data_IF_780722103548
#
_entry.id   IF_780722103548
#
_cell.length_a   1.000
_cell.length_b   1.000
_cell.length_c   1.000
_cell.angle_alpha   90.00
_cell.angle_beta   90.00
_cell.angle_gamma   90.00
#
_symmetry.space_group_name_H-M   'P 1'
#
loop_
_entity.id
_entity.type
_entity.pdbx_description
1 polymer ?
#
# COMPACT_ATOMS: atom_id res chain seq x y z
N UNK A 1 3.78 -9.05 11.63
CA UNK A 1 3.30 -8.75 10.42
C UNK A 1 3.65 -8.15 9.47
N UNK A 2 4.24 -8.13 8.40
CA UNK A 2 5.13 -6.77 7.20
C UNK A 2 3.46 -6.02 6.65
N UNK A 3 3.40 -5.04 6.50
CA UNK A 3 2.36 -4.34 6.17
C UNK A 3 2.85 -4.67 4.35
N UNK A 4 1.98 -5.29 3.52
CA UNK A 4 1.86 -6.04 2.53
C UNK A 4 0.97 -4.99 1.57
N UNK A 5 1.53 -4.98 0.32
CA UNK A 5 0.42 -4.85 -0.54
C UNK A 5 -0.05 -5.74 -1.65
N UNK A 6 -1.22 -6.61 -1.72
CA UNK A 6 -0.89 -7.73 -2.65
C UNK A 6 -1.36 -7.85 -4.06
N UNK A 7 -1.02 -7.74 -5.27
CA UNK A 7 -1.31 -7.56 -6.20
C UNK A 7 -2.45 -8.53 -7.14
N UNK A 8 -3.28 -8.49 -7.65
CA UNK A 8 -4.44 -8.98 -8.24
C UNK A 8 -5.11 -8.05 -9.77
N UNK A 9 -5.35 -9.36 -10.41
CA UNK A 9 -6.20 -9.45 -11.45
C UNK A 9 -6.48 -10.66 -12.42
N UNK A 10 -7.35 -10.25 -13.50
CA UNK A 10 -7.56 -11.31 -14.39
C UNK A 10 -6.50 -11.77 -15.11
N UNK A 11 -6.34 -12.82 -15.73
CA UNK A 11 -5.20 -13.17 -17.04
C UNK A 11 -5.15 -12.08 -17.79
N UNK A 12 -3.87 -12.21 -17.96
CA UNK A 12 -3.84 -11.35 -19.58
C UNK A 12 -3.90 -9.78 -19.08
N UNK A 13 -4.00 -9.14 -18.31
CA UNK A 13 -3.94 -8.02 -17.66
C UNK A 13 -3.00 -7.44 -18.16
N UNK A 14 -1.86 -7.90 -17.45
CA UNK A 14 -0.63 -7.28 -17.30
C UNK A 14 0.16 -7.33 -16.14
N UNK A 15 -0.87 -7.84 -14.98
CA UNK A 15 -0.35 -8.64 -13.15
C UNK A 15 1.57 -8.66 -13.43
N UNK A 16 1.41 -9.92 -14.52
CA UNK A 16 2.78 -10.40 -14.39
C UNK A 16 3.79 -8.77 -14.68
N UNK A 17 3.54 -8.50 -16.00
CA UNK A 17 4.12 -7.17 -16.36
C UNK A 17 4.19 -6.59 -15.22
N UNK A 18 3.43 -6.05 -14.67
CA UNK A 18 3.64 -4.43 -13.40
C UNK A 18 4.18 -5.35 -12.17
N UNK A 19 4.20 -6.75 -11.96
CA UNK A 19 5.23 -6.87 -10.67
C UNK A 19 6.71 -7.43 -11.24
N UNK A 20 7.19 -7.95 -12.03
CA UNK A 20 8.13 -7.62 -13.38
C UNK A 20 8.97 -6.60 -13.03
N UNK A 21 8.06 -5.52 -13.23
CA UNK A 21 8.54 -4.25 -13.17
C UNK A 21 9.46 -3.55 -11.89
N UNK A 22 8.49 -3.96 -10.78
CA UNK A 22 8.58 -4.18 -9.57
C UNK A 22 10.07 -4.80 -9.08
N UNK A 23 10.01 -6.19 -9.32
CA UNK A 23 10.87 -7.16 -9.14
C UNK A 23 12.08 -6.09 -9.95
N UNK A 24 12.40 -5.80 -10.80
CA UNK A 24 13.51 -5.44 -11.77
C UNK A 24 13.97 -3.93 -10.94
N UNK A 25 13.22 -3.38 -10.05
CA UNK A 25 13.29 -2.04 -9.29
C UNK A 25 14.07 -2.67 -8.19
N UNK A 26 13.59 -3.59 -7.62
CA UNK A 26 13.89 -4.16 -6.65
C UNK A 26 15.59 -4.61 -6.77
N UNK A 27 16.06 -5.31 -7.59
CA UNK A 27 17.36 -5.87 -8.26
C UNK A 27 18.52 -4.76 -8.56
N UNK A 28 17.83 -3.50 -9.09
CA UNK A 28 18.39 -2.32 -9.50
C UNK A 28 18.89 -1.66 -8.13
N UNK A 29 18.44 -1.58 -7.22
CA UNK A 29 18.21 -1.12 -5.75
C UNK A 29 19.35 -2.17 -4.83
N UNK A 30 19.34 -3.37 -5.21
CA UNK A 30 19.82 -4.89 -4.47
C UNK A 30 21.01 -4.05 -3.70
N UNK A 31 21.64 -3.18 -4.06
CA UNK A 31 23.37 -2.82 -4.07
C UNK A 31 23.25 -2.46 -2.14
N UNK A 32 21.94 -1.74 -1.96
CA UNK A 32 21.95 -0.85 -1.31
C UNK A 32 21.53 -2.03 -0.02
N UNK A 33 20.94 -3.22 -0.19
CA UNK A 33 20.12 -3.94 0.92
C UNK A 33 20.66 -5.41 1.25
N UNK A 34 22.31 -5.69 0.98
CA UNK A 34 22.87 -7.00 1.78
C UNK A 34 21.88 -7.83 1.75
N UNK A 35 20.83 -7.79 2.49
CA UNK A 35 20.16 -8.69 3.41
C UNK A 35 18.99 -9.38 2.70
N UNK A 36 18.57 -8.82 1.53
CA UNK A 36 16.93 -8.97 1.05
C UNK A 36 16.92 -10.29 0.38
N UNK A 37 16.23 -11.28 1.04
CA UNK A 37 16.11 -12.63 0.29
C UNK A 37 15.36 -12.02 -0.47
N UNK A 38 15.30 -13.06 -1.75
CA UNK A 38 14.63 -12.91 -3.24
C UNK A 38 13.55 -13.63 -2.78
N UNK A 39 12.34 -13.89 -2.57
CA UNK A 39 10.91 -14.53 -2.61
C UNK A 39 10.63 -14.36 -3.73
N UNK A 40 10.14 -16.15 -4.31
CA UNK A 40 9.42 -15.67 -5.72
C UNK A 40 8.12 -14.83 -5.92
N UNK A 41 7.49 -14.50 -5.12
CA UNK A 41 6.48 -13.74 -5.13
C UNK A 41 5.99 -12.37 -4.60
N UNK A 42 7.23 -12.23 -3.87
CA UNK A 42 7.67 -10.86 -3.49
C UNK A 42 8.80 -9.68 -3.96
N UNK A 43 7.98 -8.46 -4.01
CA UNK A 43 8.66 -7.51 -3.99
C UNK A 43 9.05 -6.64 -2.96
N UNK A 44 10.52 -5.90 -3.00
CA UNK A 44 10.43 -5.20 -1.54
C UNK A 44 10.98 -4.03 -2.50
N UNK A 45 10.23 -2.74 -2.74
CA UNK A 45 10.85 -1.82 -3.52
C UNK A 45 11.01 -0.46 -2.92
N UNK A 46 11.96 0.63 -2.79
CA UNK A 46 12.37 1.66 -2.31
C UNK A 46 11.06 2.49 -2.63
N UNK A 47 10.16 3.35 -1.70
CA UNK A 47 9.12 4.64 -1.93
C UNK A 47 10.09 5.82 -2.20
N UNK A 48 9.84 6.48 -3.38
CA UNK A 48 10.08 7.69 -3.84
C UNK A 48 9.75 8.21 -3.10
N UNK A 49 10.53 9.33 -2.39
CA UNK A 49 10.74 10.49 -1.45
C UNK A 49 11.83 11.39 -1.83
N UNK A 50 11.36 12.60 -2.16
CA UNK A 50 12.36 13.63 -3.15
C UNK A 50 12.88 14.33 -1.56
N UNK A 51 11.76 14.16 -0.35
CA UNK A 51 12.56 14.72 0.82
C UNK A 51 13.87 14.13 1.32
N UNK A 52 13.63 12.82 1.31
CA UNK A 52 14.89 12.41 1.26
C UNK A 52 16.78 12.87 0.38
N UNK A 53 16.19 12.72 -0.64
CA UNK A 53 17.14 13.81 -1.53
C UNK A 53 17.65 14.50 -1.43
N UNK A 54 16.89 15.79 -0.90
CA UNK A 54 17.09 16.77 -0.67
C UNK A 54 17.67 17.40 0.52
N UNK A 55 17.61 16.78 1.83
CA UNK A 55 18.07 16.26 3.10
C UNK A 55 19.69 15.69 2.93
N UNK A 56 19.55 14.76 1.56
CA UNK A 56 21.04 14.28 1.55
C UNK A 56 21.93 15.60 1.29
N UNK A 57 21.15 16.35 0.19
CA UNK A 57 21.93 17.22 -0.63
C UNK A 57 22.42 18.37 0.51
N UNK A 58 22.34 18.62 1.58
CA UNK A 58 22.59 19.87 2.61
C UNK A 58 23.40 18.85 3.40
N UNK A 59 23.51 17.85 3.67
CA UNK A 59 23.90 17.00 4.89
C UNK A 59 25.00 16.27 4.72
N UNK A 60 24.90 16.14 3.14
CA UNK A 60 25.77 15.37 2.33
C UNK A 60 26.86 13.88 2.87
N UNK A 61 25.34 12.91 3.19
CA UNK A 61 25.83 12.01 3.77
C UNK A 61 26.75 10.57 3.12
N UNK A 62 27.63 9.61 3.66
CA UNK A 62 28.40 9.00 2.74
C UNK A 62 27.70 7.55 2.24
N UNK A 63 26.01 7.37 3.01
CA UNK A 63 24.93 6.61 2.16
C UNK A 63 23.63 7.14 2.69
N UNK A 64 22.56 6.77 1.40
CA UNK A 64 20.96 7.47 1.82
C UNK A 64 20.51 6.10 1.69
N UNK A 65 19.19 6.04 2.79
CA UNK A 65 18.88 4.62 3.15
C UNK A 65 16.92 5.04 2.89
N UNK A 66 16.39 4.60 2.13
CA UNK A 66 14.64 4.81 1.85
C UNK A 66 13.95 3.71 2.65
N UNK A 67 13.06 3.97 2.83
CA UNK A 67 11.93 3.43 3.08
C UNK A 67 10.96 1.94 2.00
N UNK A 68 10.75 1.69 2.83
CA UNK A 68 10.30 -0.03 1.37
C UNK A 68 8.91 -0.49 1.65
N UNK A 69 8.28 -0.33 0.45
CA UNK A 69 7.02 -1.39 0.81
C UNK A 69 6.85 -2.58 -0.10
N UNK A 70 6.74 -3.84 0.62
CA UNK A 70 6.34 -5.06 0.02
C UNK A 70 5.48 -5.17 -0.92
N UNK A 71 5.25 -5.80 -1.91
CA UNK A 71 4.46 -6.04 -2.86
C UNK A 71 4.43 -7.50 -3.45
N UNK A 72 2.95 -8.16 -2.98
CA UNK A 72 2.65 -9.78 -3.05
C UNK A 72 1.91 -9.98 -4.56
N UNK A 73 2.74 -10.61 -5.30
CA UNK A 73 1.99 -10.92 -6.43
C UNK A 73 1.15 -12.27 -6.09
N UNK A 74 -0.16 -11.96 -6.07
CA UNK A 74 -1.36 -12.98 -6.17
C UNK A 74 -1.58 -13.79 -6.86
N UNK A 75 -1.34 -14.84 -7.25
CA UNK A 75 -1.80 -16.06 -8.75
C UNK A 75 -2.85 -15.66 -8.93
N UNK A 76 -3.40 -15.22 -10.52
CA UNK A 76 -4.56 -15.19 -10.88
C UNK A 76 -6.18 -15.60 -10.24
N UNK A 77 -6.74 -15.03 -10.33
CA UNK A 77 -8.10 -15.56 -10.07
C UNK A 77 -8.63 -16.30 -10.82
N UNK A 78 -9.39 -17.13 -10.92
CA UNK A 78 -10.14 -18.08 -11.82
C UNK A 78 -11.38 -17.87 -11.29
N UNK A 79 -12.47 -17.93 -12.64
CA UNK A 79 -14.08 -16.97 -11.90
C UNK A 79 -14.25 -18.92 -10.98
N UNK A 80 -15.33 -18.79 -9.72
CA UNK A 80 -15.28 -19.39 -9.44
C UNK A 80 -14.76 -19.96 -7.73
N UNK A 81 -13.43 -18.79 -7.45
CA UNK A 81 -12.47 -19.53 -6.68
C UNK A 81 -13.15 -19.26 -5.08
N UNK A 82 -14.39 -18.51 -4.70
CA UNK A 82 -15.18 -18.89 -3.65
C UNK A 82 -15.78 -20.17 -3.32
N UNK A 83 -15.99 -20.97 -4.82
CA UNK A 83 -16.38 -22.20 -4.18
C UNK A 83 -15.91 -23.35 -4.08
N UNK A 84 -14.25 -22.86 -3.87
CA UNK A 84 -13.46 -24.26 -2.40
C UNK A 84 -12.75 -25.11 -3.78
N UNK A 85 -12.62 -25.08 -4.52
CA UNK A 85 -11.26 -26.01 -5.32
C UNK A 85 -9.99 -25.34 -5.87
N UNK A 86 -9.36 -25.79 -4.79
CA UNK A 86 -7.88 -25.91 -4.90
C UNK A 86 -6.50 -24.44 -5.39
N UNK A 87 -7.02 -24.01 -5.92
CA UNK A 87 -5.97 -22.74 -6.81
C UNK A 87 -6.57 -21.40 -5.86
N UNK A 88 -8.30 -21.75 -5.99
CA UNK A 88 -9.02 -20.07 -5.58
C UNK A 88 -8.80 -19.80 -4.28
N UNK A 89 -9.10 -21.34 -2.95
CA UNK A 89 -8.53 -20.83 -1.89
C UNK A 89 -7.53 -20.22 -0.90
N UNK A 90 -6.20 -20.86 -2.01
CA UNK A 90 -4.84 -20.37 -1.79
C UNK A 90 -4.83 -18.44 -2.12
N UNK A 91 -5.66 -18.17 -3.31
CA UNK A 91 -5.48 -17.19 -3.66
C UNK A 91 -6.12 -16.15 -2.46
N UNK A 92 -7.30 -16.48 -2.51
CA UNK A 92 -8.02 -15.31 -1.29
C UNK A 92 -7.40 -15.71 0.30
N UNK A 93 -6.30 -16.95 0.40
CA UNK A 93 -5.35 -16.87 1.53
C UNK A 93 -4.24 -15.75 1.78
N UNK A 94 -3.89 -15.83 0.43
CA UNK A 94 -2.82 -14.39 0.00
C UNK A 94 -3.10 -13.20 0.24
N UNK A 95 -4.44 -13.15 0.02
CA UNK A 95 -5.20 -11.32 -0.02
C UNK A 95 -5.39 -11.36 1.22
N UNK A 96 -5.80 -12.49 2.04
CA UNK A 96 -6.04 -12.18 3.15
C UNK A 96 -5.15 -11.47 4.49
N UNK A 97 -3.71 -11.71 4.20
CA UNK A 97 -1.94 -11.31 4.12
C UNK A 97 -2.08 -10.16 4.16
N UNK A 98 -2.39 -10.13 3.06
CA UNK A 98 -1.92 -8.14 2.42
C UNK A 98 -2.97 -7.59 3.46
N UNK A 99 -2.65 -6.18 3.67
CA UNK A 99 -3.18 -4.88 3.95
C UNK A 99 -4.40 -4.40 2.84
N UNK A 100 -3.42 -3.80 1.64
CA UNK A 100 -3.92 -3.09 0.64
C UNK A 100 -3.89 -4.17 -0.53
N UNK A 101 -5.23 -3.90 -1.52
CA UNK A 101 -5.34 -4.87 -2.98
C UNK A 101 -4.62 -3.81 -3.77
N UNK A 102 -3.89 -4.05 -4.50
CA UNK A 102 -3.74 -3.48 -6.08
C UNK A 102 -4.47 -4.02 -6.82
N UNK A 103 -5.41 -3.75 -8.11
CA UNK A 103 -5.79 -4.06 -8.94
C UNK A 103 -5.83 -3.68 -10.15
N UNK A 104 -5.24 -4.59 -10.94
CA UNK A 104 -4.15 -4.33 -12.38
C UNK A 104 -5.62 -4.70 -13.48
N UNK A 105 -5.95 -3.80 -13.98
CA UNK A 105 -6.98 -4.12 -14.75
C UNK A 105 -6.48 -3.73 -16.43
N UNK A 106 -6.93 -4.81 -17.38
CA UNK A 106 -6.40 -3.93 -18.64
C UNK A 106 -6.92 -3.01 -19.33
N UNK A 107 -6.67 -2.17 -19.74
CA UNK A 107 -7.25 -1.09 -20.59
C UNK A 107 -6.46 -0.36 -22.06
N UNK A 108 -5.52 -1.35 -22.24
CA UNK A 108 -4.90 -1.51 -23.63
C UNK A 108 -5.57 -2.63 -24.64
N UNK A 109 -5.34 -1.90 -25.75
CA UNK A 109 -5.81 -3.26 -26.81
C UNK A 109 -4.97 -3.88 -27.60
N UNK A 110 -4.70 -4.86 -27.89
CA UNK A 110 -3.71 -5.39 -28.38
C UNK A 110 -4.35 -7.23 -29.07
N UNK A 111 -4.23 -7.16 -30.41
CA UNK A 111 -4.96 -8.20 -31.33
C UNK A 111 -4.70 -9.92 -30.63
N UNK A 112 -2.85 -9.70 -30.63
CA UNK A 112 -2.16 -10.80 -30.08
C UNK A 112 -2.22 -11.22 -28.48
N UNK A 113 -2.97 -10.38 -27.59
CA UNK A 113 -2.96 -10.83 -26.04
C UNK A 113 -4.82 -11.12 -26.13
N UNK A 114 -5.04 -12.23 -25.83
CA UNK A 114 -6.34 -12.57 -25.83
C UNK A 114 -7.04 -12.81 -24.73
N UNK A 115 -8.29 -11.52 -24.48
CA UNK A 115 -8.66 -11.51 -23.52
C UNK A 115 -9.90 -12.32 -22.71
N UNK A 116 -10.16 -12.73 -21.45
CA UNK A 116 -10.73 -13.71 -20.64
C UNK A 116 -12.00 -14.21 -21.55
N UNK A 117 -12.49 -12.64 -21.57
CA UNK A 117 -13.87 -12.14 -21.64
C UNK A 117 -14.16 -12.32 -23.52
N UNK A 118 -13.50 -12.20 -24.16
CA UNK A 118 -13.32 -12.10 -25.88
C UNK A 118 -13.13 -10.71 -25.81
N UNK A 119 -13.70 -9.82 -24.85
CA UNK A 119 -13.75 -8.05 -25.48
C UNK A 119 -13.67 -7.68 -23.94
N UNK A 120 -12.62 -6.18 -24.43
CA UNK A 120 -12.47 -5.44 -23.03
C UNK A 120 -13.13 -4.64 -22.19
N UNK A 121 -13.77 -5.46 -21.11
CA UNK A 121 -14.42 -4.93 -20.52
C UNK A 121 -14.07 -4.50 -18.86
N UNK A 122 -13.15 -3.30 -18.53
CA UNK A 122 -12.80 -3.24 -17.26
C UNK A 122 -13.75 -2.92 -16.15
N UNK A 123 -14.87 -2.40 -16.02
CA UNK A 123 -16.01 -2.90 -15.56
C UNK A 123 -16.35 -4.24 -14.92
N UNK A 124 -16.48 -4.59 -15.74
CA UNK A 124 -16.76 -6.25 -15.54
C UNK A 124 -15.91 -7.15 -15.15
N UNK A 125 -14.14 -6.47 -15.33
CA UNK A 125 -13.20 -7.31 -14.92
C UNK A 125 -13.33 -6.83 -13.45
N UNK A 126 -13.44 -5.67 -12.50
CA UNK A 126 -12.97 -5.08 -11.47
C UNK A 126 -14.28 -6.00 -10.55
N UNK A 127 -16.27 -6.31 -11.03
CA UNK A 127 -16.66 -6.30 -10.42
C UNK A 127 -16.30 -7.89 -10.12
N UNK A 128 -15.52 -8.77 -10.92
CA UNK A 128 -15.93 -10.17 -10.91
C UNK A 128 -14.68 -10.28 -9.77
N UNK A 129 -13.89 -9.78 -9.66
CA UNK A 129 -12.85 -9.86 -8.21
C UNK A 129 -13.63 -9.51 -7.11
N UNK A 130 -14.45 -8.19 -7.08
CA UNK A 130 -15.23 -7.85 -5.96
C UNK A 130 -15.92 -8.76 -5.43
N UNK A 131 -16.40 -9.58 -6.41
CA UNK A 131 -17.98 -10.15 -6.50
C UNK A 131 -17.07 -11.71 -5.91
N UNK A 132 -15.82 -12.16 -6.10
CA UNK A 132 -15.28 -13.18 -5.14
C UNK A 132 -14.74 -12.57 -4.18
N UNK A 133 -14.34 -11.81 -3.52
CA UNK A 133 -13.93 -11.14 -1.86
C UNK A 133 -15.34 -11.11 -1.04
N UNK A 134 -16.61 -10.47 -2.24
CA UNK A 134 -17.32 -10.77 -0.75
C UNK A 134 -18.00 -12.07 -0.54
N UNK A 135 -18.14 -13.35 -1.82
CA UNK A 135 -18.67 -14.50 -1.27
C UNK A 135 -17.74 -15.17 -0.92
N UNK A 136 -16.16 -14.71 -0.74
CA UNK A 136 -15.47 -15.08 0.47
C UNK A 136 -15.52 -14.84 1.46
N UNK A 137 -16.16 -13.64 1.77
CA UNK A 137 -16.51 -13.01 3.22
C UNK A 137 -17.89 -13.05 3.45
N UNK A 138 -18.63 -14.11 2.96
CA UNK A 138 -20.04 -14.51 3.28
C UNK A 138 -19.95 -15.84 4.14
N UNK A 139 -18.82 -17.15 3.26
CA UNK A 139 -18.28 -17.76 3.61
C UNK A 139 -17.44 -18.56 4.70
N UNK A 140 -17.12 -16.55 5.04
CA UNK A 140 -16.01 -16.93 6.21
C UNK A 140 -17.02 -16.43 7.41
N UNK A 141 -18.05 -15.31 7.79
CA UNK A 141 -18.94 -15.07 8.21
C UNK A 141 -20.04 -15.99 8.59
N UNK A 142 -20.46 -16.88 7.84
CA UNK A 142 -21.49 -17.70 7.83
C UNK A 142 -21.09 -18.72 9.29
N UNK A 143 -20.04 -19.42 9.24
CA UNK A 143 -18.86 -19.84 9.89
C UNK A 143 -18.87 -19.71 11.20
N UNK A 144 -18.82 -18.35 11.24
CA UNK A 144 -18.97 -17.39 12.74
C UNK A 144 -20.14 -17.20 13.54
N UNK A 145 -20.98 -16.99 12.43
CA UNK A 145 -22.42 -16.56 12.98
C UNK A 145 -22.68 -18.52 13.83
N UNK A 146 -22.43 -19.30 13.15
CA UNK A 146 -23.00 -21.31 13.28
C UNK A 146 -22.03 -20.54 14.70
N UNK A 147 -20.64 -20.40 15.01
CA UNK A 147 -20.07 -20.41 16.43
C UNK A 147 -20.73 -19.30 17.46
N UNK A 148 -21.57 -18.18 16.92
CA UNK A 148 -21.72 -17.16 18.07
C UNK A 148 -23.12 -17.81 18.20
N UNK A 149 -23.51 -18.06 17.41
CA UNK A 149 -25.19 -18.78 17.58
C UNK A 149 -25.35 -19.87 18.94
N UNK A 150 -24.15 -20.86 18.82
CA UNK A 150 -23.80 -21.63 19.81
C UNK A 150 -23.39 -21.22 21.31
N UNK A 151 -22.67 -20.04 20.91
CA UNK A 151 -21.72 -19.07 22.41
C UNK A 151 -22.72 -18.05 23.04
N UNK A 152 -24.14 -18.12 22.55
CA UNK A 152 -25.14 -16.85 22.83
C UNK A 152 -25.61 -17.56 24.10
N UNK A 153 -25.98 -19.10 24.61
CA UNK A 153 -25.99 -19.32 25.99
C UNK A 153 -25.19 -18.89 27.15
N UNK A 154 -24.26 -18.35 27.12
CA UNK A 154 -23.31 -17.75 27.58
C UNK A 154 -22.82 -16.92 28.15
N UNK A 155 -22.86 -15.84 27.25
CA UNK A 155 -22.02 -14.51 27.17
C UNK A 155 -22.84 -13.65 26.42
N UNK A 156 -23.08 -12.40 26.97
CA UNK A 156 -23.88 -11.18 26.70
C UNK A 156 -23.48 -10.82 25.46
N UNK A 157 -21.96 -10.24 25.14
CA UNK A 157 -20.77 -10.13 24.28
C UNK A 157 -21.10 -10.57 22.56
N UNK A 158 -21.50 -12.01 23.01
CA UNK A 158 -21.60 -12.65 21.67
C UNK A 158 -23.63 -12.31 21.12
N UNK A 159 -23.97 -11.69 21.50
CA UNK A 159 -25.24 -11.45 21.11
C UNK A 159 -25.06 -10.42 20.51
N UNK A 160 -24.15 -9.26 20.75
CA UNK A 160 -23.73 -7.80 19.91
C UNK A 160 -23.41 -7.81 18.66
N UNK A 161 -22.09 -9.19 18.78
CA UNK A 161 -21.52 -9.58 17.88
C UNK A 161 -22.77 -10.33 17.26
N UNK A 162 -23.46 -11.07 17.36
CA UNK A 162 -23.99 -11.82 16.28
C UNK A 162 -24.79 -11.44 15.58
N UNK A 163 -25.87 -10.22 16.11
CA UNK A 163 -26.38 -9.13 15.67
C UNK A 163 -25.95 -8.21 14.69
N UNK A 164 -24.51 -7.55 14.62
CA UNK A 164 -23.42 -7.32 13.48
C UNK A 164 -23.39 -8.05 12.41
N UNK A 165 -23.24 -9.52 12.66
CA UNK A 165 -23.02 -10.14 11.65
C UNK A 165 -24.45 -10.53 11.04
N UNK A 166 -25.06 -11.11 11.67
CA UNK A 166 -26.46 -10.97 10.26
C UNK A 166 -26.80 -9.73 9.59
N UNK A 167 -26.49 -8.31 10.67
CA UNK A 167 -26.66 -7.25 9.93
C UNK A 167 -25.73 -7.19 8.51
N UNK A 168 -24.66 -7.89 8.52
CA UNK A 168 -23.09 -7.41 7.66
C UNK A 168 -23.49 -8.33 6.75
N UNK A 169 -23.86 -10.06 7.03
CA UNK A 169 -24.17 -10.87 6.28
C UNK A 169 -25.29 -10.42 5.24
N UNK A 170 -26.63 -9.40 5.76
CA UNK A 170 -27.74 -9.12 4.72
C UNK A 170 -26.83 -8.22 3.50
N UNK A 171 -25.79 -7.41 3.98
CA UNK A 171 -25.22 -6.49 3.34
C UNK A 171 -24.31 -7.11 2.36
N UNK A 172 -23.84 -7.90 2.37
CA UNK A 172 -22.66 -8.82 1.72
C UNK A 172 -23.71 -9.68 0.67
N UNK A 173 -24.90 -10.05 1.33
CA UNK A 173 -25.83 -10.97 0.41
C UNK A 173 -26.47 -9.78 -0.89
N UNK A 174 -26.68 -8.71 -0.58
CA UNK A 174 -26.71 -7.51 -1.80
C UNK A 174 -25.55 -7.37 -2.43
N UNK A 175 -24.77 -8.16 -2.57
CA UNK A 175 -23.54 -7.69 -3.32
C UNK A 175 -22.81 -6.37 -2.96
N UNK A 176 -22.86 -5.77 -1.99
CA UNK A 176 -21.90 -4.54 -0.84
C UNK A 176 -20.86 -4.87 -0.31
N UNK A 177 -19.91 -4.48 -0.66
CA UNK A 177 -18.27 -4.74 -0.10
C UNK A 177 -18.60 -4.34 1.79
N UNK A 178 -17.87 -5.43 2.36
CA UNK A 178 -17.99 -4.89 3.70
C UNK A 178 -17.40 -3.32 4.24
N UNK A 179 -16.93 -2.79 3.22
CA UNK A 179 -15.92 -1.40 3.44
C UNK A 179 -17.22 -0.50 3.43
N UNK A 180 -18.12 -0.79 3.19
CA UNK A 180 -19.66 -0.21 2.53
C UNK A 180 -20.90 -0.20 4.01
N UNK A 181 -20.59 -1.15 4.50
CA UNK A 181 -21.46 -1.38 5.67
C UNK A 181 -21.62 -0.06 6.16
N UNK A 182 -23.04 0.17 6.64
CA UNK A 182 -23.38 1.28 7.61
C UNK A 182 -22.69 1.62 9.37
N UNK A 183 -22.38 0.25 9.33
CA UNK A 183 -21.55 -0.12 11.16
C UNK A 183 -20.12 -0.27 10.27
N UNK A 184 -19.52 -0.03 9.73
CA UNK A 184 -18.08 -0.56 9.61
C UNK A 184 -16.57 -0.05 10.19
N UNK A 185 -17.51 1.11 11.40
CA UNK A 185 -16.63 1.57 12.26
C UNK A 185 -17.34 1.33 14.01
N UNK A 186 -18.24 0.31 13.81
CA UNK A 186 -18.90 0.09 15.34
C UNK A 186 -17.64 -1.34 15.58
N UNK A 187 -17.78 -0.97 17.45
CA UNK A 187 -16.85 -1.73 17.84
C UNK A 187 -16.80 -3.69 17.57
N UNK A 188 -18.20 -3.89 17.78
CA UNK A 188 -18.88 -5.37 17.04
C UNK A 188 -18.03 -5.56 15.99
N UNK A 189 -18.47 -4.38 14.30
CA UNK A 189 -17.56 -4.88 13.58
C UNK A 189 -16.07 -5.02 13.30
N UNK A 190 -15.22 -3.99 13.91
CA UNK A 190 -14.38 -3.80 14.41
C UNK A 190 -13.27 -4.77 14.96
N UNK A 191 -14.00 -5.56 15.95
CA UNK A 191 -13.68 -6.64 16.48
C UNK A 191 -14.00 -7.99 15.62
N UNK A 192 -15.16 -8.72 14.56
CA UNK A 192 -15.25 -9.36 13.51
C UNK A 192 -14.41 -8.97 12.73
N UNK A 193 -13.94 -7.77 12.24
CA UNK A 193 -13.29 -7.78 10.94
C UNK A 193 -11.57 -7.91 11.45
N UNK A 194 -11.18 -7.92 12.80
CA UNK A 194 -9.94 -7.90 13.30
C UNK A 194 -9.47 -9.51 13.59
N UNK A 195 -10.60 -10.24 13.81
CA UNK A 195 -10.76 -11.44 13.75
C UNK A 195 -10.78 -12.33 12.14
N UNK A 196 -11.60 -12.33 11.67
CA UNK A 196 -12.19 -12.71 10.03
C UNK A 196 -11.38 -12.18 8.48
N UNK A 197 -10.30 -11.12 9.27
CA UNK A 197 -10.26 -10.01 7.94
C UNK A 197 -11.02 -9.91 6.61
N UNK A 198 -11.81 -9.25 6.82
CA UNK A 198 -12.73 -9.11 5.74
C UNK A 198 -12.13 -8.68 4.43
N UNK A 199 -11.94 -9.20 3.38
CA UNK A 199 -11.34 -8.93 1.89
C UNK A 199 -12.01 -7.89 1.41
N UNK A 200 -13.36 -8.18 1.30
CA UNK A 200 -14.11 -6.54 0.81
C UNK A 200 -14.32 -5.33 1.82
N UNK A 201 -13.55 -5.26 3.14
CA UNK A 201 -13.29 -4.27 3.74
C UNK A 201 -11.86 -3.81 3.60
N UNK A 202 -10.87 -4.55 2.78
CA UNK A 202 -9.49 -3.79 2.63
C UNK A 202 -9.47 -2.56 1.21
N UNK A 203 -8.87 -2.34 1.60
CA UNK A 203 -8.61 -0.24 0.79
C UNK A 203 -7.77 -0.79 -0.27
N UNK A 204 -8.53 -0.50 -1.58
CA UNK A 204 -8.25 -1.12 -3.36
C UNK A 204 -7.61 0.29 -4.14
N UNK A 205 -6.42 -0.29 -4.66
CA UNK A 205 -5.76 1.02 -5.35
C UNK A 205 -6.19 0.35 -7.00
N UNK A 206 -7.26 1.12 -7.85
CA UNK A 206 -6.88 0.42 -9.12
C UNK A 206 -5.79 1.30 -10.12
N UNK A 207 -4.95 0.00 -10.85
CA UNK A 207 -4.54 0.37 -11.74
C UNK A 207 -4.98 0.05 -13.25
N UNK A 208 -5.14 1.13 -13.83
CA UNK A 208 -5.54 0.77 -15.57
C UNK A 208 -4.04 0.75 -16.11
N UNK A 209 -3.88 -0.28 -16.35
CA UNK A 209 -3.14 -0.76 -17.73
C UNK A 209 -3.15 -0.25 -19.35
N UNK A 210 -2.38 0.52 -19.49
CA UNK A 210 -2.93 0.93 -20.57
C UNK A 210 -1.69 1.34 -21.67
N UNK A 211 -2.32 1.69 -23.33
CA UNK A 211 -0.88 1.83 -24.21
C UNK A 211 -0.19 2.99 -23.89
N UNK A 212 1.04 3.15 -24.54
CA UNK A 212 1.74 4.13 -24.01
C UNK A 212 1.11 5.99 -24.39
N UNK A 213 0.80 5.31 -25.40
CA UNK A 213 -0.38 6.91 -26.56
C UNK A 213 -1.40 7.20 -24.74
N UNK A 214 -1.91 6.15 -24.24
CA UNK A 214 -2.78 6.80 -23.37
C UNK A 214 -2.51 6.86 -22.13
N UNK A 215 -1.37 7.44 -21.94
CA UNK A 215 -0.30 7.81 -20.73
C UNK A 215 -0.87 9.19 -20.31
N UNK A 216 -1.02 10.22 -21.06
CA UNK A 216 -0.88 11.37 -21.31
C UNK A 216 -3.06 11.56 -20.84
N UNK A 217 -3.14 10.85 -21.74
CA UNK A 217 -4.59 11.59 -22.05
C UNK A 217 -5.44 9.90 -22.71
N UNK A 218 -5.97 9.85 -20.99
CA UNK A 218 -6.62 8.57 -20.74
C UNK A 218 -7.69 8.11 -21.62
N UNK A 219 -7.38 6.82 -22.19
CA UNK A 219 -8.82 6.20 -23.40
C UNK A 219 -10.33 6.12 -22.60
N UNK A 220 -10.98 5.31 -22.96
CA UNK A 220 -12.50 5.69 -22.37
C UNK A 220 -12.75 4.41 -21.64
N UNK A 221 -11.47 3.11 -21.81
CA UNK A 221 -11.74 1.92 -21.01
C UNK A 221 -10.91 2.64 -19.49
N UNK A 222 -9.81 3.37 -19.34
CA UNK A 222 -9.42 3.97 -18.66
C UNK A 222 -9.86 4.81 -17.44
N UNK A 223 -10.75 5.78 -18.25
CA UNK A 223 -11.94 7.18 -18.00
C UNK A 223 -13.08 5.88 -16.73
N UNK A 224 -13.24 5.05 -17.48
CA UNK A 224 -14.37 4.21 -16.47
C UNK A 224 -13.64 3.47 -15.14
N UNK A 225 -12.40 3.15 -15.41
CA UNK A 225 -12.09 2.68 -14.35
C UNK A 225 -11.23 4.07 -12.97
N UNK A 226 -11.42 5.04 -13.49
CA UNK A 226 -11.02 6.27 -12.70
C UNK A 226 -12.25 6.23 -12.07
N UNK A 227 -13.74 6.71 -13.04
CA UNK A 227 -14.73 7.07 -12.09
C UNK A 227 -15.27 5.92 -11.22
N UNK A 228 -14.81 4.72 -11.96
CA UNK A 228 -15.16 3.71 -10.28
C UNK A 228 -14.25 3.78 -9.28
N UNK A 229 -13.04 3.94 -9.12
CA UNK A 229 -12.16 4.42 -8.58
C UNK A 229 -12.80 5.27 -7.50
N UNK A 230 -13.05 6.53 -7.80
CA UNK A 230 -13.78 7.78 -7.29
C UNK A 230 -14.59 7.81 -6.85
N UNK A 231 -15.92 6.68 -7.46
CA UNK A 231 -17.19 6.49 -6.80
C UNK A 231 -17.16 5.56 -5.92
N UNK A 232 -15.90 4.75 -5.63
CA UNK A 232 -15.76 3.77 -4.18
C UNK A 232 -14.77 5.03 -3.13
N UNK A 233 -14.55 6.34 -3.71
CA UNK A 233 -13.48 6.88 -2.59
C UNK A 233 -11.66 5.66 -2.47
N UNK A 234 -12.02 5.28 -3.87
CA UNK A 234 -10.06 4.33 -3.71
C UNK A 234 -8.96 5.45 -4.75
N UNK A 235 -8.21 4.70 -4.32
CA UNK A 235 -6.69 5.57 -5.22
C UNK A 235 -6.80 4.44 -6.65
N UNK A 236 -6.56 5.74 -8.10
CA UNK A 236 -6.39 5.55 -9.38
C UNK A 236 -5.15 5.79 -9.70
N UNK A 237 -4.58 4.96 -10.74
CA UNK A 237 -3.20 5.10 -11.52
C UNK A 237 -3.00 4.50 -12.90
N UNK A 238 -2.76 5.46 -13.64
CA UNK A 238 -2.54 5.03 -15.34
C UNK A 238 -1.79 4.39 -15.11
N UNK A 239 -1.14 2.92 -15.84
CA UNK A 239 0.46 2.67 -16.31
C UNK A 239 0.48 1.71 -17.39
N UNK A 240 1.55 1.83 -17.91
CA UNK A 240 1.92 1.20 -18.86
C UNK A 240 2.84 0.29 -18.51
N UNK A 241 2.55 -1.17 -18.23
CA UNK A 241 3.22 -2.23 -17.54
C UNK A 241 4.96 -2.78 -18.45
N UNK A 242 4.53 -2.81 -19.70
CA UNK A 242 5.48 -3.20 -20.98
C UNK A 242 6.81 -1.91 -20.61
N UNK A 243 6.30 -0.53 -20.65
CA UNK A 243 7.21 0.81 -20.69
C UNK A 243 7.96 0.94 -18.87
N UNK A 244 7.04 0.64 -18.22
CA UNK A 244 7.77 0.59 -16.81
C UNK A 244 8.84 -0.68 -16.43
N UNK A 245 8.69 -1.76 -17.28
CA UNK A 245 9.20 -2.83 -17.76
C UNK A 245 10.70 -2.50 -18.27
N UNK A 246 10.81 -1.25 -19.72
CA UNK A 246 11.68 -0.98 -20.16
C UNK A 246 12.51 0.51 -19.58
N UNK A 247 11.94 1.17 -18.74
CA UNK A 247 12.35 2.22 -17.56
C UNK A 247 13.21 1.97 -16.84
N UNK A 248 13.06 0.15 -16.57
CA UNK A 248 13.95 0.11 -15.40
C UNK A 248 15.87 -0.11 -15.72
N UNK A 249 15.86 0.23 -16.81
CA UNK A 249 17.19 -0.32 -17.44
C UNK A 249 17.82 1.28 -17.72
N UNK A 250 17.02 2.20 -17.59
CA UNK A 250 17.39 4.01 -17.94
C UNK A 250 18.40 4.37 -16.42
N UNK A 251 19.11 5.67 -17.07
CA UNK A 251 19.00 6.07 -15.66
C UNK A 251 18.62 7.45 -15.01
N UNK A 252 18.32 7.62 -14.42
CA UNK A 252 17.05 8.68 -13.54
C UNK A 252 17.03 10.09 -14.62
N UNK A 253 18.47 10.35 -15.26
CA UNK A 253 17.91 12.07 -16.07
C UNK A 253 17.57 11.30 -16.79
N UNK A 254 17.59 9.93 -18.08
CA UNK A 254 17.05 9.53 -19.18
C UNK A 254 15.21 9.13 -18.50
N UNK A 255 14.96 8.86 -17.46
CA UNK A 255 13.54 8.34 -17.30
C UNK A 255 13.07 9.92 -17.61
N UNK A 256 13.45 10.57 -16.75
CA UNK A 256 12.57 11.92 -16.81
C UNK A 256 12.29 12.93 -17.86
N UNK A 257 14.00 12.87 -18.69
CA UNK A 257 13.29 12.79 -20.57
C UNK A 257 12.70 12.60 -20.83
N UNK A 258 12.52 10.90 -20.88
CA UNK A 258 11.38 10.03 -21.72
C UNK A 258 10.25 10.80 -21.48
N UNK A 259 9.32 10.54 -20.22
CA UNK A 259 8.53 10.84 -19.36
C UNK A 259 7.94 11.95 -19.81
N UNK A 260 9.14 13.22 -19.47
CA UNK A 260 8.67 14.57 -20.37
C UNK A 260 7.88 14.42 -21.94
N UNK A 261 8.97 13.57 -22.63
CA UNK A 261 8.71 13.74 -24.26
C UNK A 261 7.37 12.93 -24.35
N UNK A 262 6.89 12.36 -23.00
CA UNK A 262 5.38 11.62 -23.39
C UNK A 262 4.18 12.86 -22.67
N UNK A 263 5.00 13.63 -22.44
CA UNK A 263 3.76 14.62 -21.23
C UNK A 263 3.64 13.99 -19.90
N UNK A 264 4.04 13.45 -19.55
CA UNK A 264 4.15 12.94 -17.97
C UNK A 264 4.59 13.27 -16.91
N UNK A 265 4.73 13.48 -15.73
CA UNK A 265 5.35 14.07 -14.76
C UNK A 265 6.26 13.47 -14.03
N UNK A 266 6.04 12.00 -13.80
CA UNK A 266 5.95 11.02 -12.72
C UNK A 266 5.76 9.20 -13.37
N UNK A 267 6.24 8.13 -13.22
CA UNK A 267 6.06 7.15 -13.23
C UNK A 267 5.31 6.56 -12.79
N UNK A 268 3.92 5.52 -13.49
CA UNK A 268 2.97 4.97 -12.47
C UNK A 268 3.47 4.36 -11.56
N UNK A 269 4.48 3.77 -11.88
CA UNK A 269 4.82 2.67 -11.06
C UNK A 269 5.37 3.08 -10.14
N UNK A 270 6.19 4.73 -9.82
CA UNK A 270 6.02 5.06 -8.66
C UNK A 270 5.32 5.56 -8.14
N UNK A 271 4.69 6.14 -8.58
CA UNK A 271 2.93 6.41 -8.03
C UNK A 271 2.29 5.68 -7.75
N UNK A 272 2.20 3.99 -8.37
CA UNK A 272 1.57 3.73 -7.38
C UNK A 272 2.53 2.96 -5.93
N UNK A 273 3.82 3.22 -6.30
CA UNK A 273 4.49 2.56 -4.91
C UNK A 273 3.80 3.86 -3.58
N UNK A 274 3.61 4.73 -3.99
CA UNK A 274 4.08 6.16 -3.50
C UNK A 274 2.51 5.76 -2.37
N UNK A 275 1.59 6.04 -3.70
CA UNK A 275 -0.21 5.46 -3.26
C UNK A 275 -0.30 4.52 -2.29
N UNK A 276 0.73 3.00 -2.34
CA UNK A 276 0.81 1.79 -1.57
C UNK A 276 1.03 2.03 -0.59
N UNK A 277 1.93 2.71 -0.31
CA UNK A 277 2.40 3.50 1.08
C UNK A 277 1.76 3.94 1.81
N UNK A 278 0.67 4.81 1.13
CA UNK A 278 -0.34 6.28 1.94
C UNK A 278 -1.38 5.16 2.23
N UNK A 279 -1.95 4.02 1.58
CA UNK A 279 -2.90 3.53 1.83
C UNK A 279 -3.00 2.43 2.70
N UNK A 280 -1.51 1.92 3.10
CA UNK A 280 -1.14 1.35 4.38
C UNK A 280 -1.16 2.24 5.64
N UNK A 281 -1.26 3.53 5.23
CA UNK A 281 -1.60 4.50 6.70
C UNK A 281 -0.19 4.76 7.29
N UNK A 282 1.06 4.71 6.41
CA UNK A 282 2.46 4.76 6.89
C UNK A 282 2.68 5.66 6.53
N UNK A 283 3.23 6.73 7.35
CA UNK A 283 4.41 7.93 7.02
C UNK A 283 5.72 7.71 7.13
N UNK A 284 6.49 8.64 6.76
CA UNK A 284 7.92 8.65 7.10
C UNK A 284 8.43 9.66 7.73
N UNK A 285 9.28 9.23 8.96
CA UNK A 285 10.33 10.80 9.53
C UNK A 285 11.38 10.10 9.05
N UNK A 286 12.43 11.16 9.27
CA UNK A 286 13.87 11.17 9.07
C UNK A 286 15.22 11.13 10.19
N UNK A 287 16.06 10.47 10.35
CA UNK A 287 17.28 11.15 10.66
C UNK A 287 18.55 11.57 9.98
N UNK A 288 18.81 12.45 9.87
CA UNK A 288 19.81 13.03 9.31
C UNK A 288 21.42 13.40 9.46
N UNK A 289 22.18 12.68 9.24
CA UNK A 289 23.34 12.63 9.71
C UNK A 289 24.33 12.37 8.79
N UNK A 290 25.50 12.57 8.86
CA UNK A 290 27.01 12.20 7.83
C UNK A 290 27.17 11.21 7.69
N UNK A 291 27.22 10.02 8.47
CA UNK A 291 27.54 8.69 7.93
C UNK A 291 25.82 8.58 7.37
N UNK A 292 24.80 9.08 8.02
CA UNK A 292 23.28 8.14 6.79
C UNK A 292 22.68 9.39 6.92
N UNK A 293 21.78 9.23 5.49
CA UNK A 293 20.44 10.11 6.20
C UNK A 293 19.52 8.62 5.62
N UNK A 294 17.98 8.77 6.59
CA UNK A 294 17.19 7.65 6.43
C UNK A 294 16.25 8.17 6.42
N UNK A 295 15.60 7.56 5.66
CA UNK A 295 13.86 7.57 5.99
C UNK A 295 13.29 6.15 6.88
N UNK A 296 12.36 6.69 7.84
CA UNK A 296 12.16 6.10 8.97
C UNK A 296 10.26 5.46 8.88
N UNK A 297 9.87 4.32 8.66
CA UNK A 297 8.56 3.77 8.27
C UNK A 297 8.03 3.88 9.66
N UNK A 298 6.68 4.39 10.37
CA UNK A 298 5.85 4.33 10.74
C UNK A 298 4.60 4.13 10.46
N UNK A 299 3.59 3.76 11.41
CA UNK A 299 1.99 4.17 11.22
C UNK A 299 1.03 5.60 10.93
N UNK A 300 0.81 6.25 10.58
CA UNK A 300 0.50 7.60 11.25
C UNK A 300 -0.50 7.45 12.33
N UNK A 301 -0.09 8.78 13.08
CA UNK A 301 -0.55 8.58 14.59
C UNK A 301 0.28 7.95 15.39
N UNK A 302 1.74 7.15 15.34
CA UNK A 302 2.76 6.98 16.66
C UNK A 302 3.30 7.98 17.35
N UNK A 303 3.28 7.64 18.38
CA UNK A 303 4.21 8.61 19.48
C UNK A 303 5.81 8.23 19.48
N UNK A 304 6.28 9.78 19.33
CA UNK A 304 8.07 9.06 19.75
C UNK A 304 8.32 8.25 19.95
N UNK A 305 8.09 7.71 21.08
CA UNK A 305 8.69 6.32 22.05
C UNK A 305 8.41 5.48 21.04
N UNK A 306 7.31 4.78 20.08
CA UNK A 306 7.57 4.17 19.20
C UNK A 306 8.02 4.38 17.95
N UNK A 307 7.98 5.63 17.14
CA UNK A 307 9.15 6.01 16.16
C UNK A 307 10.49 5.34 16.64
N UNK A 308 10.93 6.08 17.72
CA UNK A 308 12.43 5.41 18.61
C UNK A 308 12.20 3.84 18.42
N UNK A 309 11.46 3.56 18.59
CA UNK A 309 11.83 1.87 18.95
C UNK A 309 11.58 0.86 17.79
N UNK A 310 11.36 1.89 16.63
CA UNK A 310 11.90 1.03 15.03
C UNK A 310 12.97 1.59 15.00
N UNK A 311 14.04 2.38 15.24
CA UNK A 311 15.29 2.08 15.20
C UNK A 311 15.52 0.80 16.08
N UNK A 312 15.72 0.60 17.03
CA UNK A 312 16.16 0.03 18.08
C UNK A 312 14.96 -0.26 19.68
N UNK A 313 14.44 -1.48 19.58
CA UNK A 313 13.77 -1.53 20.94
C UNK A 313 14.45 -0.96 22.36
N UNK A 314 15.29 -0.39 22.57
CA UNK A 314 16.30 0.18 23.38
C UNK A 314 15.68 1.60 23.40
N UNK A 315 15.64 2.16 22.51
CA UNK A 315 15.35 3.35 21.98
C UNK A 315 14.24 4.05 22.77
N UNK A 316 13.10 2.84 22.22
CA UNK A 316 11.97 2.98 23.62
C UNK A 316 11.99 2.90 24.47
N UNK A 317 12.17 2.03 25.24
CA UNK A 317 12.43 1.84 26.60
C UNK A 317 13.09 2.37 27.13
N UNK A 318 14.09 3.27 26.76
CA UNK A 318 14.86 4.32 27.49
C UNK A 318 14.42 5.68 27.06
N UNK A 319 13.70 5.70 26.06
CA UNK A 319 13.08 7.23 25.46
C UNK A 319 13.34 8.16 26.77
N UNK A 320 13.71 9.16 26.25
CA UNK A 320 13.88 10.58 27.21
C UNK A 320 13.15 12.04 26.49
N UNK A 321 13.73 12.28 25.33
CA UNK A 321 12.81 13.07 24.52
C UNK A 321 13.32 13.02 22.95
N UNK A 322 12.92 13.53 22.25
CA UNK A 322 13.14 13.84 20.72
C UNK A 322 13.19 15.41 20.22
N UNK A 323 14.11 15.58 19.94
CA UNK A 323 14.78 16.56 19.21
C UNK A 323 14.12 16.90 18.00
N UNK A 324 13.54 17.60 17.71
CA UNK A 324 12.71 17.79 16.31
C UNK A 324 12.04 19.22 15.41
N UNK A 325 12.76 19.00 14.20
CA UNK A 325 12.77 19.96 13.27
C UNK A 325 12.12 19.20 12.08
N UNK A 326 10.82 20.20 11.95
CA UNK A 326 10.62 20.00 10.15
C UNK A 326 10.95 19.60 8.98
N UNK A 327 10.57 19.08 8.05
CA UNK A 327 11.14 19.14 6.53
C UNK A 327 11.52 20.47 6.51
N UNK A 328 10.51 20.80 6.14
CA UNK A 328 10.27 22.46 5.92
C UNK A 328 11.43 23.89 6.48
N UNK A 329 11.12 23.21 7.29
CA UNK A 329 12.56 24.27 8.66
C UNK A 329 13.81 23.38 8.06
N UNK A 330 13.97 22.48 8.25
CA UNK A 330 15.44 21.67 7.86
C UNK A 330 16.10 22.33 6.32
N UNK A 331 15.37 22.76 5.51
CA UNK A 331 15.78 22.50 4.46
C UNK A 331 15.74 24.62 4.44
N UNK A 332 14.59 24.98 4.93
CA UNK A 332 14.95 26.95 4.78
C UNK A 332 16.25 27.26 5.33
N UNK A 333 16.60 26.28 6.47
CA UNK A 333 17.64 26.71 7.30
C UNK A 333 18.53 26.25 7.30
N UNK A 334 18.94 25.47 5.99
CA UNK A 334 20.32 24.38 5.81
C UNK A 334 20.52 24.08 6.46
N UNK A 335 19.78 22.89 7.32
CA UNK A 335 20.57 21.86 8.07
C UNK A 335 19.59 21.96 9.54
N UNK A 336 20.35 20.98 10.53
CA UNK A 336 20.07 21.23 12.05
C UNK A 336 20.49 22.84 12.84
N UNK A 337 22.05 23.01 12.29
CA UNK A 337 22.51 23.98 13.11
C UNK A 337 22.06 25.28 12.81
N UNK A 338 21.60 25.48 11.63
CA UNK A 338 20.76 26.83 10.93
C UNK A 338 19.11 27.06 12.00
N UNK A 339 18.23 26.07 11.86
CA UNK A 339 17.44 25.45 12.34
C UNK A 339 17.44 25.56 14.15
N UNK A 340 18.47 25.43 14.65
CA UNK A 340 18.17 25.45 15.95
C UNK A 340 18.98 26.74 15.88
N UNK A 341 19.67 27.52 15.29
CA UNK A 341 19.89 29.09 15.40
C UNK A 341 18.65 30.03 16.02
N UNK A 342 17.56 29.32 14.50
CA UNK A 342 16.21 30.43 14.22
C UNK A 342 15.37 29.72 15.62
N UNK A 343 15.57 29.12 16.20
CA UNK A 343 14.43 28.72 17.14
C UNK A 343 13.39 27.59 17.03
N UNK A 344 14.00 26.80 15.51
CA UNK A 344 13.33 25.91 14.91
C UNK A 344 12.90 24.42 15.46
N UNK A 345 14.31 24.10 16.45
CA UNK A 345 14.43 22.87 16.56
C UNK A 345 13.88 22.69 18.11
N UNK A 346 12.74 21.84 18.03
CA UNK A 346 11.64 21.74 19.26
C UNK A 346 12.22 20.65 20.19
N UNK A 347 11.52 20.50 20.98
CA UNK A 347 12.17 19.50 22.35
C UNK A 347 10.31 18.94 22.78
N UNK A 348 10.35 17.48 22.16
CA UNK A 348 9.13 16.82 22.32
C UNK A 348 9.56 15.80 23.40
N UNK A 349 8.17 15.25 23.81
CA UNK A 349 7.87 14.43 24.98
C UNK A 349 7.89 13.11 24.32
N UNK A 350 6.77 12.22 25.68
CA UNK A 350 6.56 11.10 24.90
C UNK A 350 5.55 10.79 24.96
N UNK A 351 4.28 11.63 24.50
CA UNK A 351 2.98 12.06 23.84
C UNK A 351 3.23 12.96 22.97
N UNK A 352 4.30 13.22 22.23
CA UNK A 352 4.42 13.68 20.76
C UNK A 352 3.84 12.81 19.58
N UNK A 353 3.22 13.03 18.68
CA UNK A 353 2.87 12.49 17.88
C UNK A 353 3.61 12.74 16.08
N UNK A 354 4.38 11.92 16.08
CA UNK A 354 5.22 12.20 14.98
C UNK A 354 4.49 12.54 13.58
N UNK A 355 4.73 13.64 13.17
CA UNK A 355 4.36 13.93 11.71
C UNK A 355 5.25 13.73 10.47
N UNK A 356 4.62 13.56 9.80
CA UNK A 356 4.99 13.20 7.86
C UNK A 356 5.93 14.17 7.57
N UNK A 357 7.54 13.82 8.02
CA UNK A 357 8.68 14.46 7.35
C UNK A 357 9.05 15.14 8.51
N UNK A 358 9.28 14.54 9.65
CA UNK A 358 10.14 15.44 10.78
C UNK A 358 11.20 14.58 10.76
N UNK A 359 12.10 15.71 10.95
CA UNK A 359 13.77 14.95 11.20
C UNK A 359 13.94 15.00 12.80
N UNK A 360 14.05 13.57 13.11
CA UNK A 360 14.44 13.34 14.47
C UNK A 360 15.57 13.19 14.72
N UNK A 361 15.95 13.28 15.96
CA UNK A 361 16.93 13.20 16.63
C UNK A 361 16.37 12.85 18.23
N UNK A 362 16.92 11.14 18.69
CA UNK A 362 16.23 10.23 19.71
C UNK A 362 17.06 10.92 20.42
N UNK A 363 16.98 11.16 21.92
CA UNK A 363 18.00 11.19 23.71
C UNK A 363 17.23 9.80 24.35
N UNK A 364 18.00 9.18 24.36
CA UNK A 364 17.77 7.83 25.24
C UNK A 364 18.43 7.27 26.61
N UNK A 365 17.75 6.84 27.40
CA UNK A 365 19.09 6.05 28.33
C UNK A 365 18.77 4.75 28.42
N UNK A 366 20.03 3.66 28.47
CA UNK A 366 20.15 2.35 28.36
C UNK A 366 20.73 1.79 29.61
#
# INVERSE_FOLDING_TARGET
>A
MGLSVGIVGLPNVGKSSTFNALTKTQNAQSANYPFCTIEPNKAIVNVPDRRLDALAQIVKPERILHSVVEFVDIAGLIKGASKGEGLGNQFLANIKECEVILQVVRCFEDDNITHVNDKIDPLNDIETIELELILADIATLDKRIDRLQKALKSSKDAKNLLECALNLKTHLEELKPAKTFPLNTSEAFLELDKELRFLSHKKMIYVANVGEEDLNALNEHAKKVKNHAKAQNSEFVALCAKLEEEMVFMSGDEVKEFLQSLGVEESGLEKTIRLSFKELGLINYFTAGVKEVRSWTIKKGSSAPVAAGVIHKDFEKGFIRAETISYDDFIAYKGEAGAKEKGALRIEGKDYIVQDGDVLHFRFNV
#
